data_IF_057857237322
#
_entry.id   IF_057857237322
#
_cell.length_a   1.000
_cell.length_b   1.000
_cell.length_c   1.000
_cell.angle_alpha   90.00
_cell.angle_beta   90.00
_cell.angle_gamma   90.00
#
_symmetry.space_group_name_H-M   'P 1'
#
loop_
_entity.id
_entity.type
_entity.pdbx_description
1 polymer ?
#
# COMPACT_ATOMS: atom_id res chain seq x y z
N UNK A 1 -32.67 51.74 40.54
CA UNK A 1 -33.07 51.50 39.22
C UNK A 1 -32.08 51.71 37.99
N UNK A 2 -31.93 53.22 37.95
CA UNK A 2 -31.08 53.46 36.85
C UNK A 2 -29.51 53.29 36.93
N UNK A 3 -28.76 52.82 38.06
CA UNK A 3 -27.41 52.49 38.35
C UNK A 3 -27.68 50.83 37.77
N UNK A 4 -28.54 50.32 38.19
CA UNK A 4 -28.64 48.61 37.66
C UNK A 4 -28.54 48.05 36.23
N UNK A 5 -29.66 49.31 35.29
CA UNK A 5 -29.65 49.18 33.89
C UNK A 5 -28.22 49.55 33.19
N UNK A 6 -27.46 50.18 33.80
CA UNK A 6 -25.95 50.73 33.23
C UNK A 6 -24.79 49.84 33.52
N UNK A 7 -24.99 49.14 34.28
CA UNK A 7 -24.01 48.10 34.63
C UNK A 7 -24.63 46.68 33.77
N UNK A 8 -26.07 46.54 33.87
CA UNK A 8 -26.55 45.27 32.95
C UNK A 8 -26.25 45.13 31.60
N UNK A 9 -26.55 46.38 30.87
CA UNK A 9 -26.10 47.61 29.76
C UNK A 9 -24.08 47.07 29.42
N UNK A 10 -23.44 47.76 30.33
CA UNK A 10 -21.92 47.06 30.29
C UNK A 10 -21.55 45.68 30.16
N UNK A 11 -22.54 44.75 31.04
CA UNK A 11 -22.07 43.35 31.30
C UNK A 11 -22.20 42.98 29.83
N UNK A 12 -23.77 42.99 28.84
CA UNK A 12 -24.37 42.67 27.78
C UNK A 12 -23.04 43.13 26.45
N UNK A 13 -22.93 44.26 26.73
CA UNK A 13 -21.61 44.61 25.76
C UNK A 13 -20.49 43.92 25.53
N UNK A 14 -19.97 43.87 26.96
CA UNK A 14 -18.86 42.88 27.48
C UNK A 14 -18.97 41.25 26.72
N UNK A 15 -19.99 40.50 27.32
CA UNK A 15 -20.45 39.43 26.64
C UNK A 15 -20.91 39.18 24.95
N UNK A 16 -21.19 40.04 24.61
CA UNK A 16 -21.39 40.63 23.16
C UNK A 16 -19.62 40.58 22.60
N UNK A 17 -19.03 41.24 22.97
CA UNK A 17 -17.87 41.55 22.69
C UNK A 17 -16.81 40.17 22.54
N UNK A 18 -17.04 39.71 23.84
CA UNK A 18 -16.53 38.22 24.45
C UNK A 18 -16.83 36.60 22.87
N UNK A 19 -18.66 36.82 22.88
CA UNK A 19 -19.06 35.84 21.77
C UNK A 19 -18.33 36.21 20.19
N UNK A 20 -18.20 37.80 19.91
CA UNK A 20 -17.29 37.79 18.69
C UNK A 20 -16.33 37.86 18.43
N UNK A 21 -15.20 37.66 18.95
CA UNK A 21 -14.24 37.43 19.53
C UNK A 21 -13.89 35.73 19.22
N UNK A 22 -14.92 35.13 20.35
CA UNK A 22 -14.93 33.86 19.86
C UNK A 22 -15.25 33.16 18.97
N UNK A 23 -16.22 34.06 17.86
CA UNK A 23 -17.07 33.16 16.75
C UNK A 23 -15.57 33.26 15.66
N UNK A 24 -14.97 34.35 15.85
CA UNK A 24 -14.16 34.82 14.80
C UNK A 24 -12.68 33.98 14.73
N UNK A 25 -12.49 33.32 16.23
CA UNK A 25 -11.52 32.51 16.73
C UNK A 25 -11.95 30.61 16.54
N UNK A 26 -13.13 30.63 16.13
CA UNK A 26 -13.78 29.55 15.68
C UNK A 26 -13.82 29.37 14.04
N UNK A 27 -14.39 30.47 13.50
CA UNK A 27 -14.17 30.54 11.95
C UNK A 27 -12.90 30.30 11.84
N UNK A 28 -10.96 31.18 12.54
CA UNK A 28 -10.49 31.00 11.89
C UNK A 28 -9.54 29.55 12.18
N UNK A 29 -10.35 28.69 13.07
CA UNK A 29 -9.76 27.94 13.23
C UNK A 29 -10.56 26.30 12.61
N UNK A 30 -12.08 26.87 12.02
CA UNK A 30 -12.31 25.58 10.63
C UNK A 30 -12.34 26.17 9.27
N UNK A 31 -11.57 27.67 8.84
CA UNK A 31 -10.69 27.68 7.68
C UNK A 31 -9.11 26.48 7.48
N UNK A 32 -8.40 26.91 9.12
CA UNK A 32 -7.04 26.01 9.09
C UNK A 32 -7.70 24.33 8.89
N UNK A 33 -8.44 23.94 9.69
CA UNK A 33 -9.17 22.25 9.53
C UNK A 33 -9.59 21.84 8.11
N UNK A 34 -10.03 23.11 7.22
CA UNK A 34 -10.31 22.62 6.21
C UNK A 34 -9.46 22.46 5.07
N UNK A 35 -8.21 24.04 5.20
CA UNK A 35 -7.01 23.42 4.59
C UNK A 35 -6.22 22.48 4.73
N UNK A 36 -6.13 22.38 6.15
CA UNK A 36 -5.08 20.85 6.39
C UNK A 36 -5.98 19.46 5.90
N UNK A 37 -6.87 19.28 6.25
CA UNK A 37 -7.85 17.89 5.64
C UNK A 37 -7.37 18.24 4.10
N UNK A 38 -7.99 19.52 3.20
CA UNK A 38 -7.37 18.87 1.92
C UNK A 38 -6.22 18.97 1.37
N UNK A 39 -5.32 19.59 2.00
CA UNK A 39 -3.73 19.24 2.49
C UNK A 39 -3.60 17.48 2.73
N UNK A 40 -4.15 16.84 3.43
CA UNK A 40 -3.66 15.08 3.47
C UNK A 40 -4.81 14.84 2.71
N UNK A 41 -5.83 14.72 2.28
CA UNK A 41 -6.31 13.96 1.62
C UNK A 41 -5.49 14.05 -0.19
N UNK A 42 -5.00 15.73 -0.39
CA UNK A 42 -4.07 15.16 -1.68
C UNK A 42 -3.21 14.46 -1.29
N UNK A 43 -2.49 14.45 -0.20
CA UNK A 43 -1.32 13.36 0.50
C UNK A 43 -1.50 12.15 -0.20
N UNK A 44 -2.39 11.66 0.63
CA UNK A 44 -3.38 10.31 0.26
C UNK A 44 -3.99 9.91 -1.56
N UNK A 45 -4.37 10.68 -1.53
CA UNK A 45 -4.96 10.40 -3.19
C UNK A 45 -3.27 10.52 -3.77
N UNK A 46 -2.19 10.90 -3.85
CA UNK A 46 -0.58 11.02 -4.49
C UNK A 46 -0.48 9.76 -4.06
N UNK A 47 -0.26 9.17 -3.04
CA UNK A 47 0.22 7.91 -2.25
C UNK A 47 -0.47 7.05 -3.34
N UNK A 48 -1.79 6.94 -2.93
CA UNK A 48 -2.69 5.78 -3.96
C UNK A 48 -2.22 6.29 -5.65
N UNK A 49 -1.97 7.30 -6.16
CA UNK A 49 -1.58 7.32 -7.20
C UNK A 49 -0.03 6.81 -7.66
N UNK A 50 0.69 6.90 -6.93
CA UNK A 50 2.06 6.23 -7.07
C UNK A 50 2.49 5.33 -6.67
N UNK A 51 1.52 4.36 -5.83
CA UNK A 51 1.91 2.76 -5.56
C UNK A 51 0.81 1.96 -6.56
N UNK A 52 -0.55 2.56 -7.33
CA UNK A 52 -0.80 1.82 -8.22
C UNK A 52 -0.14 2.18 -9.33
N UNK A 53 0.69 2.88 -9.80
CA UNK A 53 1.29 3.11 -10.97
C UNK A 53 3.10 2.19 -10.75
N UNK A 54 3.57 1.85 -9.61
CA UNK A 54 4.44 1.26 -8.95
C UNK A 54 4.08 -0.49 -9.43
N UNK A 55 2.77 -0.71 -8.70
CA UNK A 55 2.30 -2.35 -8.92
C UNK A 55 2.06 -2.32 -10.47
N UNK A 56 1.75 -1.61 -10.79
CA UNK A 56 1.25 -1.87 -12.36
C UNK A 56 3.02 -2.21 -13.08
N UNK A 57 3.67 -1.15 -12.74
CA UNK A 57 5.09 -1.34 -13.53
C UNK A 57 5.64 -2.65 -13.16
N UNK A 58 5.42 -3.09 -12.34
CA UNK A 58 5.67 -4.07 -11.70
C UNK A 58 5.06 -5.94 -12.30
N UNK A 59 3.84 -5.61 -12.15
CA UNK A 59 3.08 -6.90 -13.05
C UNK A 59 3.44 -6.08 -14.58
N UNK A 60 3.79 -5.25 -15.30
CA UNK A 60 3.86 -5.24 -16.81
C UNK A 60 5.48 -5.93 -16.60
N UNK A 61 6.66 -5.50 -16.02
CA UNK A 61 7.59 -6.56 -15.87
C UNK A 61 7.82 -7.39 -15.48
N UNK A 62 6.67 -8.02 -14.99
CA UNK A 62 6.49 -9.64 -14.69
C UNK A 62 6.10 -10.42 -15.95
N UNK A 63 5.46 -9.47 -16.71
CA UNK A 63 4.26 -10.13 -17.55
C UNK A 63 5.53 -10.11 -19.14
N UNK A 64 6.68 -9.00 -19.06
CA UNK A 64 7.16 -9.01 -19.77
C UNK A 64 8.41 -9.99 -19.71
N UNK A 65 9.14 -10.02 -18.71
CA UNK A 65 9.86 -11.99 -18.09
C UNK A 65 9.54 -12.92 -18.53
N UNK A 66 8.37 -13.27 -18.57
CA UNK A 66 7.59 -14.25 -18.56
C UNK A 66 7.56 -14.64 -20.35
N UNK A 67 6.95 -13.48 -21.46
CA UNK A 67 7.58 -13.61 -22.32
C UNK A 67 8.42 -14.23 -22.71
N UNK A 68 9.11 -13.27 -22.47
CA UNK A 68 10.66 -13.64 -22.73
C UNK A 68 11.21 -15.11 -22.58
N UNK A 69 10.98 -15.66 -21.10
CA UNK A 69 10.74 -16.73 -20.88
C UNK A 69 10.57 -17.80 -21.54
N UNK A 70 9.17 -17.77 -22.37
CA UNK A 70 8.76 -18.54 -23.17
C UNK A 70 9.02 -18.91 -24.39
N UNK A 71 9.49 -17.43 -25.72
CA UNK A 71 10.80 -17.43 -26.19
C UNK A 71 11.73 -18.23 -26.52
N UNK A 72 12.38 -17.97 -25.31
CA UNK A 72 13.84 -18.41 -24.61
C UNK A 72 13.30 -20.28 -25.04
N UNK A 73 12.76 -20.22 -24.71
CA UNK A 73 11.94 -22.44 -24.48
C UNK A 73 11.79 -22.47 -25.25
N UNK A 74 10.73 -21.96 -26.23
CA UNK A 74 10.54 -21.79 -27.76
C UNK A 74 11.85 -22.23 -28.46
N UNK A 75 12.80 -21.13 -28.31
CA UNK A 75 14.04 -21.16 -29.34
C UNK A 75 15.08 -22.73 -28.61
N UNK A 76 14.75 -22.71 -27.56
CA UNK A 76 15.79 -24.13 -27.13
C UNK A 76 15.02 -25.13 -27.72
N UNK A 77 13.69 -25.52 -28.10
CA UNK A 77 13.35 -26.57 -28.50
C UNK A 77 13.49 -26.59 -30.02
N UNK A 78 13.06 -25.37 -30.74
CA UNK A 78 13.46 -25.52 -31.95
C UNK A 78 15.17 -25.77 -32.60
N UNK A 79 15.78 -25.09 -31.25
CA UNK A 79 17.07 -25.73 -31.60
C UNK A 79 17.76 -27.46 -31.48
N UNK A 80 16.97 -27.99 -30.18
CA UNK A 80 17.38 -29.17 -29.94
C UNK A 80 16.31 -29.92 -30.99
N UNK A 81 15.47 -29.60 -31.73
CA UNK A 81 15.26 -30.20 -33.09
C UNK A 81 15.76 -30.15 -34.00
N UNK A 82 16.41 -29.17 -35.07
CA UNK A 82 17.36 -28.77 -35.72
C UNK A 82 18.60 -29.59 -35.41
N UNK A 83 19.33 -30.03 -34.02
CA UNK A 83 19.98 -30.68 -33.51
C UNK A 83 20.08 -32.57 -33.97
N UNK A 84 18.80 -33.02 -33.79
CA UNK A 84 18.53 -34.00 -34.00
C UNK A 84 18.17 -34.50 -35.66
N UNK A 85 18.34 -33.71 -36.45
CA UNK A 85 17.78 -34.07 -37.97
C UNK A 85 18.93 -34.59 -39.12
N UNK A 86 19.96 -35.13 -38.47
CA UNK A 86 21.02 -35.79 -39.39
C UNK A 86 21.56 -36.93 -38.58
N UNK A 87 20.49 -37.43 -38.63
CA UNK A 87 20.64 -39.42 -38.64
C UNK A 87 18.72 -40.04 -39.05
N UNK A 88 18.75 -40.17 -39.51
CA UNK A 88 17.47 -41.22 -40.10
C UNK A 88 16.27 -40.47 -40.59
N UNK A 89 16.08 -41.47 -41.89
CA UNK A 89 15.25 -41.47 -42.51
C UNK A 89 14.75 -42.24 -42.45
N UNK A 90 13.17 -41.89 -42.33
CA UNK A 90 11.86 -43.28 -43.07
C UNK A 90 10.80 -43.01 -42.24
N UNK A 91 9.37 -42.58 -42.72
CA UNK A 91 8.37 -42.74 -42.33
C UNK A 91 7.62 -42.44 -40.99
N UNK A 92 6.28 -41.70 -40.83
CA UNK A 92 4.80 -41.92 -41.37
C UNK A 92 4.31 -40.52 -41.13
N UNK A 93 3.12 -40.29 -42.06
CA UNK A 93 2.15 -39.48 -42.05
C UNK A 93 1.52 -39.80 -40.35
N UNK A 94 1.29 -38.45 -39.79
CA UNK A 94 0.14 -38.33 -38.67
C UNK A 94 -0.50 -36.94 -38.51
N UNK A 95 -1.63 -36.83 -39.13
CA UNK A 95 -1.92 -35.32 -39.26
C UNK A 95 -2.70 -35.62 -37.42
N UNK A 96 -1.87 -34.03 -36.87
CA UNK A 96 -2.88 -33.90 -35.88
C UNK A 96 -3.53 -32.24 -35.57
N UNK A 97 -4.31 -31.98 -35.95
CA UNK A 97 -5.39 -30.86 -35.38
C UNK A 97 -4.51 -29.92 -34.24
N UNK A 98 -3.86 -28.76 -34.51
CA UNK A 98 -3.59 -27.96 -33.55
C UNK A 98 -4.89 -27.10 -32.75
N UNK A 99 -5.57 -27.41 -32.37
CA UNK A 99 -6.71 -26.77 -31.29
C UNK A 99 -5.99 -26.03 -30.42
N UNK A 100 -6.16 -24.74 -30.95
CA UNK A 100 -5.67 -23.39 -30.28
C UNK A 100 -6.98 -23.16 -28.91
N UNK A 101 -6.63 -23.93 -27.72
CA UNK A 101 -6.86 -23.58 -26.92
C UNK A 101 -6.99 -22.38 -25.96
N UNK A 102 -7.43 -21.03 -26.38
CA UNK A 102 -7.33 -19.76 -26.15
C UNK A 102 -8.35 -19.86 -24.41
N UNK A 103 -7.80 -20.79 -23.38
CA UNK A 103 -8.36 -20.63 -21.73
C UNK A 103 -7.14 -20.36 -21.01
N UNK A 104 -7.28 -19.21 -19.94
CA UNK A 104 -6.52 -18.81 -18.96
C UNK A 104 -5.13 -18.46 -19.54
N UNK A 105 -4.75 -17.22 -19.49
CA UNK A 105 -3.26 -16.55 -18.77
C UNK A 105 -3.45 -16.54 -17.42
N UNK A 106 -3.37 -17.34 -16.92
CA UNK A 106 -2.77 -17.22 -15.51
C UNK A 106 -1.28 -16.57 -15.79
N UNK A 107 -1.29 -15.18 -14.89
CA UNK A 107 0.42 -14.83 -14.89
C UNK A 107 1.11 -16.11 -14.17
N UNK A 108 1.60 -16.80 -14.54
CA UNK A 108 2.81 -17.84 -14.28
C UNK A 108 3.81 -17.34 -13.69
N UNK A 109 3.89 -16.94 -12.67
CA UNK A 109 4.58 -16.67 -11.55
C UNK A 109 5.86 -17.77 -11.67
N UNK A 110 7.08 -17.35 -11.48
CA UNK A 110 8.25 -18.72 -11.10
C UNK A 110 7.91 -19.17 -9.86
N UNK A 111 8.40 -20.34 -10.24
CA UNK A 111 7.93 -21.55 -9.21
C UNK A 111 8.11 -20.78 -7.89
N UNK A 112 9.46 -20.29 -7.12
CA UNK A 112 9.63 -19.41 -6.38
C UNK A 112 8.06 -18.51 -5.95
N UNK A 113 8.13 -17.76 -7.16
CA UNK A 113 7.18 -16.96 -6.67
C UNK A 113 5.24 -16.93 -6.49
N UNK A 114 5.00 -18.30 -6.77
CA UNK A 114 4.10 -19.15 -6.89
C UNK A 114 3.82 -19.67 -5.52
N UNK A 115 5.06 -20.27 -5.02
CA UNK A 115 5.05 -20.68 -3.83
C UNK A 115 5.07 -19.67 -2.48
N UNK A 116 5.73 -19.14 -2.57
CA UNK A 116 5.72 -17.55 -1.76
C UNK A 116 4.20 -17.12 -1.51
N UNK A 117 3.62 -16.95 -2.69
CA UNK A 117 2.09 -16.39 -2.73
C UNK A 117 1.01 -16.88 -2.28
N UNK A 118 1.71 -18.48 -2.23
CA UNK A 118 0.87 -19.76 -1.49
C UNK A 118 0.80 -19.55 0.20
N UNK A 119 2.47 -19.20 0.45
CA UNK A 119 2.54 -19.62 1.55
C UNK A 119 1.97 -18.05 2.63
N UNK A 120 2.37 -17.32 1.13
CA UNK A 120 1.44 -15.94 2.21
C UNK A 120 -0.29 -15.36 2.14
N UNK A 121 -0.73 -16.06 1.68
CA UNK A 121 -2.65 -16.57 1.70
C UNK A 121 -2.33 -17.43 2.40
N UNK A 122 -1.47 -18.02 3.27
CA UNK A 122 -1.61 -19.69 4.20
C UNK A 122 -1.61 -18.63 5.85
N UNK A 123 -0.48 -17.90 5.28
CA UNK A 123 -0.71 -16.84 7.11
C UNK A 123 -1.60 -15.67 7.20
N UNK A 124 -2.80 -15.85 6.19
CA UNK A 124 -4.03 -14.74 6.59
C UNK A 124 -4.55 -14.69 8.13
N UNK A 125 -4.33 -13.88 9.07
CA UNK A 125 -4.60 -14.06 10.11
C UNK A 125 -3.64 -14.40 11.31
N UNK A 126 -2.36 -14.40 10.58
CA UNK A 126 -1.30 -14.72 11.07
C UNK A 126 0.12 -14.07 11.14
N UNK A 127 -0.06 -12.85 10.41
CA UNK A 127 1.02 -11.90 9.73
C UNK A 127 1.16 -10.75 10.86
N UNK A 128 2.77 -11.07 11.35
CA UNK A 128 3.15 -10.17 12.53
C UNK A 128 3.05 -9.02 12.22
N UNK A 129 2.96 -7.74 13.24
CA UNK A 129 2.34 -6.45 12.25
C UNK A 129 3.86 -5.83 12.19
N UNK A 130 3.31 -5.07 11.25
CA UNK A 130 4.49 -4.63 10.83
C UNK A 130 5.54 -3.26 11.47
N UNK A 131 4.97 -2.88 12.69
CA UNK A 131 5.71 -2.20 14.29
C UNK A 131 5.23 -2.87 15.34
N UNK A 132 6.50 -2.94 16.55
CA UNK A 132 6.06 -3.82 17.29
C UNK A 132 5.48 -3.27 18.44
N UNK A 133 4.61 -1.96 18.64
CA UNK A 133 3.65 -1.64 19.04
C UNK A 133 3.45 -0.74 18.89
N UNK A 134 1.79 -0.62 18.52
CA UNK A 134 1.37 0.54 18.04
C UNK A 134 -0.41 -0.14 18.12
N UNK A 135 -1.33 0.88 17.61
CA UNK A 135 -2.86 0.81 17.54
C UNK A 135 -3.63 1.24 16.37
N UNK A 136 -4.04 0.64 15.75
CA UNK A 136 -4.90 1.06 14.81
C UNK A 136 -5.84 1.91 14.89
N UNK A 137 -5.13 3.38 14.03
CA UNK A 137 -6.14 4.81 14.45
C UNK A 137 -6.94 5.07 13.32
N UNK A 138 -6.27 4.51 11.86
CA UNK A 138 -7.41 4.63 10.64
C UNK A 138 -7.56 3.22 10.09
N UNK A 139 -8.80 2.85 10.33
CA UNK A 139 -8.95 1.37 9.55
C UNK A 139 -9.33 1.83 7.82
N UNK A 140 -9.30 0.38 7.05
CA UNK A 140 -9.38 0.03 5.90
C UNK A 140 -10.82 0.50 6.03
N UNK A 141 -11.08 1.10 4.66
CA UNK A 141 -12.47 1.46 3.95
C UNK A 141 -12.72 2.79 4.12
N UNK A 142 -14.01 2.85 4.58
CA UNK A 142 -14.75 4.10 5.08
C UNK A 142 -14.22 4.54 6.38
N UNK A 143 -13.97 5.93 6.61
CA UNK A 143 -14.01 6.07 7.95
C UNK A 143 -14.44 7.85 8.22
N UNK A 144 -15.01 7.80 9.38
CA UNK A 144 -15.39 9.09 9.94
C UNK A 144 -14.22 9.84 10.21
N UNK A 145 -14.58 11.06 9.79
CA UNK A 145 -13.10 12.35 10.40
C UNK A 145 -13.58 12.70 11.45
N UNK A 146 -12.47 12.49 12.57
CA UNK A 146 -12.21 12.39 13.80
C UNK A 146 -12.67 14.06 14.48
N UNK A 147 -12.42 15.17 13.94
CA UNK A 147 -12.39 16.28 14.28
C UNK A 147 -13.87 17.52 13.36
N UNK A 148 -14.54 16.40 12.18
CA UNK A 148 -14.81 17.15 11.63
C UNK A 148 -16.63 16.10 11.26
N UNK A 149 -17.54 16.43 11.80
CA UNK A 149 -18.52 16.12 11.63
C UNK A 149 -19.58 15.53 10.36
N UNK A 150 -20.00 14.44 9.77
CA UNK A 150 -20.44 14.50 8.77
C UNK A 150 -19.25 14.20 7.17
N UNK A 151 -18.04 14.66 7.70
CA UNK A 151 -16.91 14.13 6.72
C UNK A 151 -16.34 12.71 6.73
N UNK A 152 -15.94 12.32 5.42
CA UNK A 152 -15.70 11.01 5.99
C UNK A 152 -14.50 10.97 4.76
N UNK A 153 -13.05 10.06 5.13
CA UNK A 153 -12.21 9.72 4.48
C UNK A 153 -12.22 8.12 4.14
N UNK A 154 -11.46 7.60 2.98
CA UNK A 154 -11.66 6.10 2.16
C UNK A 154 -9.91 5.77 2.76
N UNK A 155 -9.98 4.91 3.01
CA UNK A 155 -8.43 4.35 3.59
C UNK A 155 -7.96 2.84 2.75
N UNK A 156 -7.08 2.91 1.97
CA UNK A 156 -6.95 1.78 0.94
C UNK A 156 -6.10 0.41 2.28
N UNK A 157 -5.40 0.79 2.94
CA UNK A 157 -5.03 -0.31 3.93
C UNK A 157 -5.88 0.45 5.56
N UNK A 158 -4.60 0.25 6.14
CA UNK A 158 -4.68 0.45 7.85
C UNK A 158 -3.48 1.59 8.17
N UNK A 159 -3.52 2.84 9.16
CA UNK A 159 -2.97 3.73 9.79
C UNK A 159 -3.11 2.99 11.23
N UNK A 160 -1.43 2.75 11.41
CA UNK A 160 -1.13 2.35 13.26
C UNK A 160 0.05 3.41 13.05
N UNK A 161 -0.24 3.78 14.26
CA UNK A 161 0.15 5.07 15.05
C UNK A 161 0.78 3.98 16.55
N UNK A 162 2.14 4.53 16.67
CA UNK A 162 3.04 4.27 17.64
C UNK A 162 4.22 5.18 17.89
N UNK A 163 4.82 4.76 18.89
CA UNK A 163 6.07 5.52 19.43
C UNK A 163 6.90 6.17 18.30
N UNK A 164 7.28 7.15 18.03
CA UNK A 164 7.97 8.42 17.65
C UNK A 164 9.22 7.49 16.76
N UNK A 165 9.66 8.01 16.05
CA UNK A 165 10.97 7.07 15.29
C UNK A 165 10.92 5.79 14.96
N UNK A 166 9.64 4.77 15.53
CA UNK A 166 9.66 3.58 15.73
C UNK A 166 9.81 2.51 14.25
N UNK A 167 10.73 1.69 13.93
CA UNK A 167 11.48 0.50 12.69
C UNK A 167 9.85 -0.34 12.44
N UNK A 168 10.11 0.12 11.62
CA UNK A 168 9.12 -1.00 10.27
C UNK A 168 9.74 -2.14 9.78
N UNK A 169 8.89 -3.25 9.72
CA UNK A 169 9.03 -4.38 9.45
C UNK A 169 8.87 -5.33 8.47
N UNK A 170 9.48 -5.75 7.93
CA UNK A 170 8.46 -6.99 6.91
C UNK A 170 7.39 -7.68 7.32
N UNK A 171 6.09 -8.04 7.18
CA UNK A 171 5.66 -8.59 7.76
C UNK A 171 5.26 -10.50 7.12
N UNK A 172 6.23 -10.52 6.16
CA UNK A 172 6.04 -12.11 5.05
C UNK A 172 8.24 -11.54 4.65
N UNK A 173 8.56 -12.90 4.32
CA UNK A 173 9.50 -12.82 3.20
C UNK A 173 9.36 -12.65 2.13
N UNK A 174 9.84 -11.61 0.77
CA UNK A 174 9.63 -11.08 -0.51
C UNK A 174 11.16 -10.90 -0.69
N UNK A 175 10.53 -9.95 -1.64
CA UNK A 175 11.45 -9.42 -2.62
C UNK A 175 11.38 -7.67 -2.56
N UNK A 176 11.67 -6.94 -2.69
CA UNK A 176 11.50 -5.27 -2.62
C UNK A 176 11.49 -4.73 -4.24
N UNK A 177 9.74 -4.52 -4.42
CA UNK A 177 9.93 -3.76 -5.87
C UNK A 177 10.23 -2.72 -6.33
N UNK A 178 9.63 -1.87 -4.97
CA UNK A 178 9.70 -0.10 -5.25
C UNK A 178 10.30 0.15 -3.92
N UNK A 179 10.66 1.03 -4.11
CA UNK A 179 11.53 2.21 -3.08
C UNK A 179 11.10 3.65 -3.47
N UNK A 180 10.27 4.29 -3.24
CA UNK A 180 10.24 6.12 -4.01
C UNK A 180 9.81 6.66 -2.69
N UNK A 181 10.01 8.39 -2.71
CA UNK A 181 9.68 9.18 -2.12
C UNK A 181 7.88 9.86 -2.79
N UNK A 182 7.34 10.37 -1.30
CA UNK A 182 6.46 11.27 -1.62
C UNK A 182 6.04 12.71 -0.86
N UNK A 183 6.24 13.97 -1.64
CA UNK A 183 6.74 14.85 -1.16
C UNK A 183 5.49 14.92 0.12
N UNK A 184 6.51 15.58 1.51
CA UNK A 184 5.49 16.03 2.53
C UNK A 184 4.92 14.28 3.25
N UNK A 185 5.61 13.38 2.68
CA UNK A 185 4.51 11.72 3.17
C UNK A 185 5.81 10.94 3.61
N UNK A 186 6.89 11.61 3.84
CA UNK A 186 7.90 10.07 3.57
C UNK A 186 8.33 9.43 2.19
N UNK A 187 8.71 8.60 2.94
CA UNK A 187 9.56 7.42 1.75
C UNK A 187 8.47 6.10 1.54
N UNK A 188 8.11 5.52 0.63
CA UNK A 188 7.62 4.05 0.47
C UNK A 188 7.98 3.16 0.03
N UNK A 189 7.94 1.84 0.58
CA UNK A 189 8.56 0.36 0.22
C UNK A 189 7.50 -0.11 0.16
N UNK A 190 7.57 -1.17 -1.02
CA UNK A 190 6.65 -2.30 -1.64
C UNK A 190 6.97 -3.53 -1.82
N UNK A 191 7.00 -4.49 -0.69
CA UNK A 191 7.27 -5.70 -0.97
C UNK A 191 6.52 -6.78 -2.27
N UNK A 192 7.22 -7.34 -2.61
CA UNK A 192 5.91 -8.32 -3.22
C UNK A 192 6.47 -9.90 -2.63
N UNK A 193 5.09 -10.53 -2.78
CA UNK A 193 5.00 -11.90 -2.00
C UNK A 193 4.36 -13.06 -3.06
N UNK A 194 5.13 -12.85 -4.07
CA UNK A 194 4.52 -13.52 -5.04
C UNK A 194 3.18 -13.12 -5.96
N UNK A 195 1.97 -13.36 -5.84
CA UNK A 195 0.79 -12.69 -6.28
C UNK A 195 0.51 -11.28 -4.78
N UNK A 196 0.84 -11.26 -3.93
CA UNK A 196 0.61 -10.66 -2.96
C UNK A 196 1.68 -9.19 -3.17
N UNK A 197 1.59 -8.22 -2.66
CA UNK A 197 2.32 -7.27 -2.21
C UNK A 197 1.62 -6.42 -1.09
N UNK A 198 3.04 -5.64 -0.29
CA UNK A 198 3.00 -4.96 0.78
C UNK A 198 2.95 -3.62 0.82
N UNK A 199 2.73 -2.50 1.29
CA UNK A 199 3.18 -1.25 1.27
C UNK A 199 3.03 -1.02 2.69
N UNK A 200 4.37 -0.25 2.44
CA UNK A 200 4.88 0.47 3.98
C UNK A 200 5.27 1.83 3.55
N UNK A 201 4.40 2.87 4.22
CA UNK A 201 4.70 4.40 3.87
C UNK A 201 4.61 5.18 4.95
N UNK A 202 5.03 6.43 5.39
CA UNK A 202 5.04 7.16 5.76
C UNK A 202 6.73 7.11 6.43
N UNK A 203 7.86 6.03 6.06
CA UNK A 203 9.46 6.09 6.57
C UNK A 203 9.71 7.27 6.19
N UNK A 204 10.85 7.19 7.59
CA UNK A 204 11.69 8.79 7.28
C UNK A 204 13.27 7.88 6.25
N UNK A 205 13.47 6.95 7.16
CA UNK A 205 14.44 6.22 6.72
C UNK A 205 14.13 4.79 5.97
N UNK A 206 14.79 4.53 4.90
CA UNK A 206 14.56 2.73 4.31
C UNK A 206 16.10 2.36 4.42
N UNK A 207 16.57 1.30 4.80
CA UNK A 207 17.25 0.35 5.14
C UNK A 207 17.01 -0.77 3.88
N UNK A 208 16.44 -1.04 2.94
CA UNK A 208 16.31 -2.21 1.90
C UNK A 208 16.46 -0.95 0.53
N UNK A 209 16.54 -2.16 -0.43
CA UNK A 209 17.00 -1.23 -1.94
C UNK A 209 16.05 -2.04 -2.74
N UNK A 210 15.78 -1.80 -3.98
CA UNK A 210 14.67 -2.40 -4.80
C UNK A 210 15.61 -3.44 -5.47
N UNK A 211 14.91 -4.80 -5.47
CA UNK A 211 15.41 -6.07 -5.82
C UNK A 211 16.47 -6.75 -4.58
N UNK A 212 16.46 -5.96 -3.51
CA UNK A 212 16.64 -7.04 -2.46
C UNK A 212 15.46 -7.95 -2.25
N UNK A 213 16.19 -9.22 -1.37
CA UNK A 213 15.03 -10.13 -0.57
C UNK A 213 14.94 -9.74 0.82
N UNK A 214 13.98 -9.56 1.39
CA UNK A 214 13.86 -9.37 2.59
C UNK A 214 13.03 -10.71 3.34
N UNK A 215 13.77 -10.86 4.64
CA UNK A 215 13.14 -12.06 5.46
C UNK A 215 11.77 -11.29 6.39
N UNK A 216 11.13 -12.20 6.89
CA UNK A 216 10.24 -12.67 7.62
C UNK A 216 10.58 -11.63 9.19
N UNK A 217 9.95 -10.42 9.34
CA UNK A 217 10.59 -9.55 10.26
C UNK A 217 11.48 -8.78 10.16
N UNK A 218 12.11 -8.47 9.08
CA UNK A 218 13.62 -7.77 8.70
C UNK A 218 12.83 -5.89 8.81
N UNK A 219 13.78 -5.29 9.67
CA UNK A 219 13.39 -4.01 9.13
C UNK A 219 13.67 -3.00 8.03
N UNK A 220 12.86 -2.89 7.63
CA UNK A 220 12.74 -2.22 6.35
C UNK A 220 12.98 -0.54 6.02
N UNK A 221 12.56 0.01 7.43
CA UNK A 221 12.94 1.51 7.94
C UNK A 221 12.75 1.74 8.56
N UNK A 222 12.53 3.27 9.24
CA UNK A 222 11.78 4.13 10.57
C UNK A 222 11.04 5.10 9.77
N UNK A 223 10.18 5.35 11.00
CA UNK A 223 8.96 6.20 10.45
C UNK A 223 9.51 7.75 10.59
N UNK A 224 8.69 8.33 10.20
CA UNK A 224 8.67 9.84 10.47
C UNK A 224 8.20 10.10 11.66
N UNK A 225 8.50 11.11 12.63
CA UNK A 225 8.71 11.61 13.68
C UNK A 225 7.04 13.24 13.27
N UNK A 226 5.95 12.73 14.03
CA UNK A 226 4.97 13.74 14.09
C UNK A 226 4.82 14.04 15.35
N UNK A 227 5.43 15.36 15.65
CA UNK A 227 5.06 15.59 17.50
C UNK A 227 4.74 14.74 18.54
N UNK A 228 6.10 13.71 18.28
CA UNK A 228 6.36 12.83 18.99
C UNK A 228 5.66 11.22 19.20
N UNK A 229 4.48 10.74 18.05
CA UNK A 229 4.23 10.01 17.55
C UNK A 229 4.69 9.36 16.56
N UNK A 230 4.48 8.15 15.88
CA UNK A 230 4.93 7.86 14.11
C UNK A 230 3.71 7.23 13.66
N UNK A 231 3.50 7.38 12.59
CA UNK A 231 1.85 6.70 12.00
C UNK A 231 2.79 5.42 10.65
N UNK A 232 2.23 4.41 10.69
CA UNK A 232 2.88 3.58 9.62
C UNK A 232 1.30 2.76 8.90
N UNK A 233 1.24 3.65 7.71
CA UNK A 233 0.04 3.19 6.67
C UNK A 233 0.71 1.89 5.97
N UNK A 234 0.03 1.18 6.52
CA UNK A 234 0.12 -0.23 5.95
C UNK A 234 -1.05 -0.94 4.85
N UNK A 235 -0.55 -1.40 3.53
CA UNK A 235 -1.20 -2.19 2.46
C UNK A 235 -1.36 -3.18 2.14
N UNK A 236 -2.10 -3.73 1.81
CA UNK A 236 -1.98 -5.65 1.03
C UNK A 236 -2.67 -5.63 0.27
N UNK A 237 -2.22 -5.90 -1.41
CA UNK A 237 -2.40 -5.84 -2.28
C UNK A 237 -2.86 -7.55 -2.95
N UNK A 238 -3.63 -7.84 -3.73
CA UNK A 238 -3.59 -9.07 -4.33
C UNK A 238 -3.47 -8.61 -5.67
N UNK A 239 -2.81 -9.13 -6.46
CA UNK A 239 -2.95 -9.41 -7.85
C UNK A 239 -3.60 -10.20 -8.70
N UNK A 240 -4.81 -10.08 -8.87
CA UNK A 240 -5.85 -11.12 -9.84
C UNK A 240 -5.77 -10.75 -11.02
N UNK A 241 -5.80 -11.39 -12.12
CA UNK A 241 -5.81 -11.25 -13.00
C UNK A 241 -5.21 -10.31 -14.14
N UNK A 242 -3.85 -9.58 -13.48
CA UNK A 242 -2.98 -8.61 -13.63
C UNK A 242 -3.54 -7.52 -12.97
N UNK A 243 -4.48 -7.04 -12.38
CA UNK A 243 -5.06 -6.06 -11.50
C UNK A 243 -4.72 -5.83 -10.10
N UNK A 244 -4.45 -4.72 -9.70
CA UNK A 244 -4.31 -4.73 -8.04
C UNK A 244 -5.53 -4.51 -7.26
N UNK A 245 -5.60 -4.96 -6.21
CA UNK A 245 -6.99 -5.17 -5.48
C UNK A 245 -6.57 -4.98 -3.79
N UNK A 246 -6.92 -4.24 -2.83
CA UNK A 246 -6.69 -3.63 -2.60
C UNK A 246 -7.09 -4.72 -1.27
N UNK A 247 -6.79 -5.01 -0.17
CA UNK A 247 -7.06 -6.40 1.02
C UNK A 247 -7.40 -5.65 1.91
N UNK A 248 -8.10 -5.77 3.24
CA UNK A 248 -8.64 -4.81 4.65
C UNK A 248 -7.42 -5.49 5.48
N UNK A 249 -6.06 -5.48 5.26
CA UNK A 249 -4.79 -5.67 6.55
C UNK A 249 -5.23 -6.22 7.66
N UNK A 250 -6.18 -5.96 8.86
CA UNK A 250 -6.89 -6.06 9.44
C UNK A 250 -6.87 -7.85 10.28
N UNK A 251 -7.60 -7.83 8.90
CA UNK A 251 -8.12 -9.37 8.45
C UNK A 251 -6.41 -10.22 8.65
N UNK A 252 -5.85 -10.09 8.30
CA UNK A 252 -4.40 -10.69 8.04
C UNK A 252 -3.52 -10.26 8.99
N UNK A 253 -3.35 -9.85 9.83
CA UNK A 253 -2.75 -9.46 10.92
C UNK A 253 -2.72 -10.70 12.04
N UNK A 254 -1.78 -11.44 12.71
CA UNK A 254 -2.09 -12.19 14.04
C UNK A 254 -2.46 -11.22 15.15
N UNK A 255 -3.50 -11.88 15.92
CA UNK A 255 -3.93 -11.14 17.50
C UNK A 255 -2.47 -10.90 18.31
N UNK A 256 -2.95 -9.91 19.15
CA UNK A 256 -1.73 -9.47 19.56
C UNK A 256 -1.96 -10.09 21.32
#
# INVERSE_FOLDING_TARGET
>A
AIEQKKTEKVQIEKDKNLKETSLEKLKLKEQQLSAQLKEDERKKQELKRKVDVAIREEINKAKQREINRQKEKQRKKEEAKKGKSTQNTKTKNVKNDVAVNTKKVVTAESSEGSATGKNFANNKGRLPWPVNNGQITERYGRNSHPTLPGVSTVNNGIDITCSSGSKVRAVFEGEVSSVFSIPGSGKVVIIKHGGYMTVYSNLQEVYVSQGSKVSLKQSVGSLVNEGGVSSCHFEIHLISNGLPETLNPSLWLGGR
#
